data_IF_702965757199
#
_entry.id   IF_702965757199
#
_cell.length_a   1.000
_cell.length_b   1.000
_cell.length_c   1.000
_cell.angle_alpha   90.00
_cell.angle_beta   90.00
_cell.angle_gamma   90.00
#
_symmetry.space_group_name_H-M   'P 1'
#
loop_
_entity.id
_entity.type
_entity.pdbx_description
1 polymer ?
#
# COMPACT_ATOMS: atom_id res chain seq x y z
N UNK A 1 25.14 13.69 25.60
CA UNK A 1 24.88 12.75 24.24
C UNK A 1 24.91 13.75 23.17
N UNK A 2 25.76 13.68 21.95
CA UNK A 2 25.11 14.74 21.14
C UNK A 2 24.16 13.49 19.86
N UNK A 3 23.10 14.16 19.90
CA UNK A 3 22.07 13.34 19.00
C UNK A 3 22.31 13.75 17.62
N UNK A 4 22.86 13.11 16.70
CA UNK A 4 23.10 13.07 15.41
C UNK A 4 21.68 12.30 15.10
N UNK A 5 20.89 13.76 13.94
CA UNK A 5 19.89 13.57 13.05
C UNK A 5 20.03 13.43 11.85
N UNK A 6 19.25 12.40 10.80
CA UNK A 6 19.04 12.08 9.62
C UNK A 6 17.61 12.73 9.42
N UNK A 7 17.51 13.14 8.41
CA UNK A 7 15.88 13.21 7.73
C UNK A 7 16.04 11.98 6.90
N UNK A 8 14.48 11.48 7.06
CA UNK A 8 14.02 10.38 6.28
C UNK A 8 12.60 10.63 5.64
N UNK A 9 12.38 10.28 4.45
CA UNK A 9 11.34 10.73 3.46
C UNK A 9 10.81 9.33 3.74
N UNK A 10 9.16 9.47 3.95
CA UNK A 10 8.36 8.59 4.21
C UNK A 10 7.90 8.47 2.36
N UNK A 11 8.01 9.00 1.39
CA UNK A 11 7.50 8.79 -0.03
C UNK A 11 6.29 8.62 -0.11
N UNK A 12 4.95 9.64 0.76
CA UNK A 12 3.95 9.51 1.44
C UNK A 12 3.39 10.89 0.57
N UNK A 13 2.70 11.42 -0.60
CA UNK A 13 2.10 12.42 -1.07
C UNK A 13 1.01 13.23 -0.03
N UNK A 14 0.56 14.59 0.23
CA UNK A 14 -0.98 14.73 0.69
C UNK A 14 -0.61 14.64 1.96
N UNK A 15 0.32 14.58 2.73
CA UNK A 15 0.64 14.46 4.21
C UNK A 15 1.72 15.89 4.80
N UNK A 16 0.93 16.08 5.88
CA UNK A 16 1.78 16.78 6.91
C UNK A 16 2.61 15.95 8.19
N UNK A 17 3.74 16.01 8.91
CA UNK A 17 3.99 15.22 9.48
C UNK A 17 3.85 16.28 10.94
N UNK A 18 2.90 16.23 11.48
CA UNK A 18 2.63 17.37 12.86
C UNK A 18 2.98 16.97 14.28
N UNK A 19 3.62 15.85 14.61
CA UNK A 19 4.90 15.04 15.01
C UNK A 19 5.40 13.67 15.16
N UNK A 20 6.09 13.20 15.57
CA UNK A 20 6.96 11.82 15.51
C UNK A 20 7.46 11.85 17.21
N UNK A 21 6.70 10.59 17.65
CA UNK A 21 7.32 10.21 18.82
C UNK A 21 7.63 8.83 18.79
N UNK A 22 7.94 7.96 19.69
CA UNK A 22 9.09 6.82 19.77
C UNK A 22 8.06 6.33 21.19
N UNK A 23 7.49 4.95 20.96
CA UNK A 23 6.20 4.38 22.02
C UNK A 23 7.31 3.85 22.58
N UNK A 24 7.08 2.97 23.82
CA UNK A 24 7.44 1.94 25.03
C UNK A 24 8.10 1.00 24.06
N UNK A 25 7.87 0.36 22.91
CA UNK A 25 8.41 -1.04 22.63
C UNK A 25 9.40 -0.49 21.75
N UNK A 26 9.40 1.28 21.65
CA UNK A 26 10.89 1.71 20.53
C UNK A 26 10.19 1.99 19.13
N UNK A 27 8.64 1.40 18.96
CA UNK A 27 8.00 1.80 17.61
C UNK A 27 8.02 3.48 17.36
N UNK A 28 8.13 3.64 16.35
CA UNK A 28 7.55 5.32 16.24
C UNK A 28 6.51 5.43 15.10
N UNK A 29 6.12 5.92 15.92
CA UNK A 29 4.40 6.74 15.80
C UNK A 29 4.13 8.08 15.18
N UNK A 30 4.21 8.35 14.16
CA UNK A 30 4.26 9.21 13.27
C UNK A 30 2.98 10.05 13.02
N UNK A 31 2.50 10.62 13.60
CA UNK A 31 1.34 11.83 13.81
C UNK A 31 1.37 12.89 12.01
N UNK A 32 0.33 12.45 11.70
CA UNK A 32 0.10 13.26 10.11
C UNK A 32 -1.29 13.41 10.12
N UNK A 33 -0.93 14.71 9.14
CA UNK A 33 -2.74 15.28 8.68
C UNK A 33 -2.70 15.24 7.01
N UNK A 34 -3.83 15.04 6.64
CA UNK A 34 -4.21 15.26 4.76
C UNK A 34 -4.08 16.78 5.14
N UNK A 35 -3.16 17.00 3.51
CA UNK A 35 -2.84 18.25 3.00
C UNK A 35 -3.86 18.62 1.87
N UNK A 36 -4.89 17.54 1.82
CA UNK A 36 -5.84 17.56 0.81
C UNK A 36 -7.06 18.23 1.02
N UNK A 37 -7.58 19.43 0.19
CA UNK A 37 -8.73 19.93 0.77
C UNK A 37 -10.24 19.46 0.16
N UNK A 38 -11.01 17.99 -0.20
CA UNK A 38 -11.86 17.17 -0.34
C UNK A 38 -11.82 15.95 -0.52
N UNK A 39 -12.67 15.55 -1.08
CA UNK A 39 -12.87 13.96 -1.59
C UNK A 39 -14.24 13.70 -2.93
N UNK A 40 -13.85 12.99 -3.22
CA UNK A 40 -15.30 12.25 -4.58
C UNK A 40 -16.36 11.79 -3.19
N UNK A 41 -17.69 12.25 -3.66
CA UNK A 41 -18.87 11.43 -3.14
C UNK A 41 -18.98 10.33 -3.44
N UNK A 42 -18.91 9.48 -2.30
CA UNK A 42 -19.56 8.10 -2.57
C UNK A 42 -20.67 7.54 -3.10
N UNK A 43 -21.55 8.38 -3.04
CA UNK A 43 -22.90 8.10 -3.52
C UNK A 43 -22.98 9.04 -4.80
N UNK A 44 -22.98 10.39 -5.24
CA UNK A 44 -23.24 10.88 -6.95
C UNK A 44 -21.64 10.90 -7.54
N UNK A 45 -20.20 10.75 -6.89
CA UNK A 45 -19.17 11.04 -8.13
C UNK A 45 -18.60 12.16 -8.07
N UNK A 46 -19.16 12.83 -7.10
CA UNK A 46 -18.98 14.78 -7.41
C UNK A 46 -17.72 14.97 -6.63
N UNK A 47 -16.74 15.94 -6.61
CA UNK A 47 -16.17 16.53 -5.93
C UNK A 47 -16.68 16.92 -4.85
N UNK A 48 -16.32 17.34 -3.55
CA UNK A 48 -17.21 17.66 -2.49
C UNK A 48 -15.83 17.98 -1.46
N UNK A 49 -15.87 19.37 -1.10
CA UNK A 49 -15.08 20.09 -0.53
C UNK A 49 -15.94 20.74 1.05
N UNK A 50 -16.60 20.57 1.08
CA UNK A 50 -17.70 21.54 2.23
C UNK A 50 -17.06 19.87 3.71
N UNK A 51 -16.40 20.52 5.15
CA UNK A 51 -16.33 19.67 6.12
C UNK A 51 -17.02 19.46 6.83
N UNK A 52 -16.68 18.24 7.26
CA UNK A 52 -18.06 17.36 8.27
C UNK A 52 -16.83 16.81 9.17
N UNK A 53 -16.09 17.02 9.47
CA UNK A 53 -14.93 16.48 10.96
C UNK A 53 -14.76 15.42 10.72
N UNK A 54 -13.30 14.83 11.08
CA UNK A 54 -12.49 13.60 10.82
C UNK A 54 -13.19 12.41 11.38
N UNK A 55 -12.42 11.60 10.65
CA UNK A 55 -13.01 9.98 11.17
C UNK A 55 -11.98 9.47 12.70
N UNK A 56 -12.23 8.63 12.94
CA UNK A 56 -11.67 8.07 14.22
C UNK A 56 -10.34 8.08 14.00
N UNK A 57 -9.38 7.98 14.69
CA UNK A 57 -7.98 7.94 14.86
C UNK A 57 -8.05 6.58 14.17
N UNK A 58 -6.76 6.44 13.40
CA UNK A 58 -6.59 5.47 12.57
C UNK A 58 -5.04 4.98 12.98
N UNK A 59 -4.32 3.81 13.12
CA UNK A 59 -2.89 3.25 13.65
C UNK A 59 -2.82 2.74 12.41
N UNK A 60 -1.82 3.27 11.46
CA UNK A 60 -1.65 2.15 10.22
C UNK A 60 0.12 1.88 10.05
N UNK A 61 0.34 1.03 9.44
CA UNK A 61 1.75 0.00 9.79
C UNK A 61 2.18 1.21 8.74
N UNK A 62 3.79 1.22 8.32
CA UNK A 62 4.43 2.03 7.17
C UNK A 62 5.67 1.02 7.52
N UNK A 63 6.79 1.35 6.21
CA UNK A 63 7.94 0.67 6.63
C UNK A 63 8.50 0.85 7.62
N UNK A 64 9.40 -0.02 8.26
CA UNK A 64 10.26 -0.10 9.31
C UNK A 64 11.28 1.33 8.88
N UNK A 65 11.75 2.32 10.12
CA UNK A 65 12.78 3.35 9.88
C UNK A 65 13.85 2.57 10.85
N UNK A 66 14.94 2.16 10.20
CA UNK A 66 15.87 2.25 11.27
C UNK A 66 15.82 0.28 11.89
N UNK A 67 15.29 -0.23 11.43
CA UNK A 67 14.57 -1.83 12.34
C UNK A 67 13.23 -1.63 13.18
N UNK A 68 12.85 -0.83 13.01
CA UNK A 68 11.92 -0.14 14.08
C UNK A 68 10.47 -0.05 13.28
N UNK A 69 9.27 -0.84 13.67
CA UNK A 69 8.46 -0.51 13.54
C UNK A 69 8.03 0.62 13.48
N UNK A 70 6.94 1.44 12.45
CA UNK A 70 7.14 2.60 12.31
C UNK A 70 5.48 2.48 11.69
N UNK A 71 4.77 3.58 12.59
CA UNK A 71 2.97 3.57 12.25
C UNK A 71 2.10 5.61 11.91
N UNK A 72 1.59 5.88 11.00
CA UNK A 72 1.15 6.47 10.75
C UNK A 72 -0.13 6.57 11.54
N UNK A 73 -0.21 7.92 12.94
CA UNK A 73 -1.46 8.29 13.57
C UNK A 73 -2.24 8.98 12.02
N UNK A 74 -3.29 8.98 12.18
CA UNK A 74 -4.13 9.92 11.33
C UNK A 74 -5.42 9.98 11.87
N UNK A 75 -6.17 11.14 11.22
CA UNK A 75 -8.02 11.54 11.38
C UNK A 75 -8.21 11.84 9.81
N UNK A 76 -8.75 11.09 9.16
CA UNK A 76 -8.76 11.13 7.94
C UNK A 76 -10.00 12.18 7.80
N UNK A 77 -9.91 13.14 6.81
CA UNK A 77 -11.23 14.03 6.94
C UNK A 77 -12.03 13.82 5.95
N UNK A 78 -13.59 14.37 6.57
CA UNK A 78 -14.81 13.76 6.38
C UNK A 78 -15.55 15.31 5.65
N UNK A 79 -15.96 14.44 4.99
CA UNK A 79 -16.90 15.63 3.95
C UNK A 79 -18.22 15.66 3.71
N UNK A 80 -18.98 16.36 3.44
CA UNK A 80 -20.16 16.47 3.20
C UNK A 80 -21.10 16.63 1.69
N UNK A 81 -21.46 16.06 0.83
CA UNK A 81 -22.12 16.08 -0.38
C UNK A 81 -23.33 17.01 0.03
N UNK A 82 -23.27 18.33 -0.68
CA UNK A 82 -24.41 19.14 -0.64
C UNK A 82 -25.65 18.86 -1.77
N UNK A 83 -25.39 18.22 -2.82
CA UNK A 83 -26.28 17.74 -3.92
C UNK A 83 -27.17 16.60 -3.50
N UNK A 84 -26.40 15.36 -3.05
CA UNK A 84 -26.99 14.57 -2.81
C UNK A 84 -28.48 14.43 -1.62
N UNK A 85 -29.46 14.05 -1.98
CA UNK A 85 -30.37 13.66 -1.18
C UNK A 85 -30.09 12.93 0.40
N UNK A 86 -30.21 13.47 1.40
CA UNK A 86 -30.22 12.84 2.67
C UNK A 86 -28.58 13.44 3.14
N UNK A 87 -27.84 14.38 2.48
CA UNK A 87 -26.35 14.99 2.08
C UNK A 87 -25.56 14.11 3.16
N UNK A 88 -24.90 13.20 2.64
CA UNK A 88 -24.18 12.02 2.69
C UNK A 88 -22.91 12.68 3.09
N UNK A 89 -22.27 11.71 3.59
CA UNK A 89 -20.80 12.20 4.38
C UNK A 89 -19.80 11.18 3.65
N UNK A 90 -18.62 11.63 3.06
CA UNK A 90 -17.54 10.71 3.02
C UNK A 90 -16.36 11.11 3.76
N UNK A 91 -15.98 10.01 4.01
CA UNK A 91 -14.49 10.30 4.50
C UNK A 91 -13.66 9.48 3.45
N UNK A 92 -12.49 10.80 3.21
CA UNK A 92 -11.50 11.31 2.33
C UNK A 92 -10.74 9.42 2.16
N UNK A 93 -10.56 9.16 0.70
CA UNK A 93 -9.39 8.35 0.24
C UNK A 93 -8.70 8.70 -0.12
N UNK A 94 -7.58 8.50 0.06
CA UNK A 94 -6.03 9.03 -0.15
C UNK A 94 -5.25 7.46 -1.16
N UNK A 95 -4.51 8.27 -1.93
CA UNK A 95 -3.61 7.44 -2.91
C UNK A 95 -2.77 6.39 -2.03
N UNK A 96 -2.42 6.51 -0.98
CA UNK A 96 -1.20 6.07 -0.02
C UNK A 96 -1.91 5.25 0.59
N UNK A 97 -2.99 4.80 0.79
CA UNK A 97 -3.77 3.62 1.63
C UNK A 97 -5.13 3.11 1.11
N UNK A 98 -5.43 1.99 1.57
CA UNK A 98 -6.49 1.03 0.79
C UNK A 98 -7.58 1.04 1.70
N UNK A 99 -8.57 1.40 1.37
CA UNK A 99 -9.86 1.35 2.95
C UNK A 99 -9.63 0.02 3.88
N UNK A 100 -10.13 0.82 5.00
CA UNK A 100 -10.12 -0.49 5.93
C UNK A 100 -8.58 -1.45 5.50
N UNK A 101 -7.26 -1.27 5.04
CA UNK A 101 -5.99 -2.11 5.39
C UNK A 101 -5.22 -1.49 6.84
N UNK A 102 -5.28 -2.22 7.14
CA UNK A 102 -4.02 -1.86 8.44
C UNK A 102 -2.72 -1.26 8.15
N UNK A 103 -1.86 -1.05 6.85
CA UNK A 103 -1.02 -0.94 6.10
C UNK A 103 -1.09 0.25 5.11
N UNK A 104 -0.32 0.97 4.93
CA UNK A 104 0.30 1.73 3.81
C UNK A 104 0.38 1.04 2.49
N UNK A 105 -0.15 1.39 1.37
CA UNK A 105 0.28 0.77 0.49
C UNK A 105 1.91 0.21 0.23
N UNK A 106 2.79 1.68 0.41
CA UNK A 106 3.95 1.70 0.54
C UNK A 106 4.44 0.10 1.15
N UNK A 107 3.88 0.02 2.19
CA UNK A 107 4.00 -1.53 3.20
C UNK A 107 3.43 -2.59 2.38
N UNK A 108 2.74 -2.76 1.82
CA UNK A 108 1.51 -3.95 1.43
C UNK A 108 2.74 -4.05 0.00
N UNK A 109 3.23 -3.68 -0.78
CA UNK A 109 4.01 -3.63 -1.87
C UNK A 109 5.65 -4.40 -1.29
N UNK A 110 5.82 -3.60 -0.24
CA UNK A 110 6.88 -4.27 0.39
C UNK A 110 6.87 -5.77 1.07
N UNK A 111 5.79 -6.05 1.51
CA UNK A 111 5.09 -7.31 2.17
C UNK A 111 5.18 -8.27 0.64
N UNK A 112 4.60 -8.01 -0.55
CA UNK A 112 4.61 -8.23 -1.49
C UNK A 112 6.20 -8.77 -2.27
N UNK A 113 7.15 -7.89 -2.05
CA UNK A 113 8.35 -8.08 -3.04
C UNK A 113 8.74 -9.07 -2.30
N UNK A 114 8.94 -8.97 -0.46
CA UNK A 114 9.52 -10.02 0.36
C UNK A 114 8.77 -11.83 0.18
N UNK A 115 7.92 -11.65 -0.62
CA UNK A 115 7.27 -13.24 -0.91
C UNK A 115 8.14 -14.29 -1.86
N UNK A 116 9.44 -13.00 -3.00
CA UNK A 116 10.10 -13.43 -4.03
C UNK A 116 10.94 -14.21 -3.47
N UNK A 117 11.41 -15.39 -3.43
CA UNK A 117 12.31 -16.65 -3.03
C UNK A 117 11.76 -16.64 -2.02
N UNK A 118 10.37 -16.76 -1.46
CA UNK A 118 10.31 -16.75 -0.08
C UNK A 118 8.83 -17.91 0.05
N UNK A 119 7.93 -17.88 1.48
CA UNK A 119 6.59 -18.16 1.08
C UNK A 119 6.04 -17.38 2.07
N UNK A 120 4.92 -17.63 2.14
CA UNK A 120 3.31 -16.22 2.89
C UNK A 120 4.45 -17.01 4.51
N UNK A 121 4.30 -17.87 4.77
CA UNK A 121 4.73 -18.42 6.17
C UNK A 121 6.17 -17.65 6.48
N UNK A 122 7.04 -17.39 5.75
CA UNK A 122 8.68 -17.05 6.24
C UNK A 122 8.35 -15.19 6.09
N UNK A 123 7.56 -14.84 5.07
CA UNK A 123 7.48 -13.04 5.18
C UNK A 123 6.79 -13.39 6.61
N UNK A 124 5.50 -13.96 6.79
CA UNK A 124 4.60 -13.53 7.96
C UNK A 124 5.51 -13.20 8.67
N UNK A 125 6.26 -14.29 9.38
CA UNK A 125 7.45 -14.49 10.68
C UNK A 125 8.64 -13.34 10.46
N UNK A 126 8.93 -12.80 9.24
CA UNK A 126 10.21 -11.59 9.04
C UNK A 126 9.38 -10.78 9.25
N UNK A 127 8.36 -10.26 8.74
CA UNK A 127 7.58 -9.51 8.94
C UNK A 127 6.92 -8.88 10.38
N UNK A 128 6.88 -9.94 10.60
CA UNK A 128 5.84 -10.02 12.30
C UNK A 128 4.39 -9.73 11.92
N UNK A 129 3.64 -10.56 10.63
CA UNK A 129 2.52 -10.09 9.83
C UNK A 129 1.82 -11.71 10.15
N UNK A 130 0.47 -11.35 10.64
CA UNK A 130 -0.16 -12.76 10.61
C UNK A 130 -0.91 -12.88 9.40
N UNK A 131 -0.47 -14.94 9.27
CA UNK A 131 -0.47 -15.19 7.94
C UNK A 131 -1.74 -14.83 7.08
N UNK A 132 -2.83 -14.92 7.50
CA UNK A 132 -3.86 -14.05 6.93
C UNK A 132 -4.00 -12.77 6.51
N UNK A 133 -3.23 -12.05 6.80
CA UNK A 133 -2.97 -10.26 6.62
C UNK A 133 -2.17 -10.43 5.67
N UNK A 134 -1.01 -10.95 5.76
CA UNK A 134 -0.12 -11.55 3.98
C UNK A 134 -1.67 -12.09 3.10
N UNK A 135 -2.00 -12.88 3.18
CA UNK A 135 -2.86 -13.65 2.37
C UNK A 135 -3.99 -12.29 1.62
N UNK A 136 -4.58 -11.66 2.79
CA UNK A 136 -5.58 -10.85 2.50
C UNK A 136 -4.58 -9.46 1.46
N UNK A 137 -3.35 -9.09 1.85
CA UNK A 137 -2.37 -8.54 1.00
C UNK A 137 -2.75 -8.70 -0.41
N UNK A 138 -2.00 -10.32 -0.21
CA UNK A 138 -1.95 -10.98 -1.88
C UNK A 138 -3.08 -10.69 -2.69
N UNK A 139 -4.43 -11.11 -2.12
CA UNK A 139 -5.35 -10.84 -2.90
C UNK A 139 -6.25 -9.31 -3.08
N UNK A 140 -5.90 -8.54 -2.33
CA UNK A 140 -5.92 -7.54 -2.53
C UNK A 140 -5.16 -6.94 -4.05
N UNK A 141 -4.33 -7.55 -4.45
CA UNK A 141 -3.36 -6.85 -4.93
C UNK A 141 -3.38 -7.52 -5.94
N UNK A 142 -3.84 -8.87 -6.40
CA UNK A 142 -4.35 -9.71 -7.29
C UNK A 142 -4.86 -8.67 -8.94
N UNK A 143 -3.91 -8.91 -9.85
CA UNK A 143 -4.60 -8.53 -11.18
C UNK A 143 -4.62 -9.14 -12.20
N UNK A 144 -5.38 -8.84 -13.40
CA UNK A 144 -5.61 -9.72 -14.27
C UNK A 144 -4.49 -9.36 -15.57
N UNK A 145 -3.69 -8.31 -15.61
CA UNK A 145 -2.90 -7.76 -16.07
C UNK A 145 -1.48 -6.69 -15.71
N UNK A 146 -0.36 -6.49 -16.43
CA UNK A 146 0.58 -5.46 -15.65
C UNK A 146 0.31 -4.28 -16.89
N UNK A 147 0.34 -3.26 -16.11
CA UNK A 147 0.05 -1.83 -16.75
C UNK A 147 1.34 -0.93 -17.24
N UNK A 148 1.94 -1.70 -18.81
CA UNK A 148 3.04 -1.77 -19.06
C UNK A 148 3.41 0.14 -19.44
N UNK A 149 2.29 0.76 -19.12
CA UNK A 149 2.37 2.16 -20.05
C UNK A 149 3.17 3.08 -19.10
N UNK A 150 3.46 2.38 -17.80
CA UNK A 150 3.99 3.35 -16.79
C UNK A 150 5.30 2.99 -16.62
N UNK A 151 5.99 1.74 -17.55
CA UNK A 151 7.41 1.54 -17.73
C UNK A 151 8.28 1.52 -18.99
N UNK A 152 8.62 3.20 -19.07
CA UNK A 152 9.54 3.57 -19.74
C UNK A 152 11.11 2.76 -20.42
N UNK A 153 11.23 2.16 -19.26
CA UNK A 153 12.93 1.26 -19.41
C UNK A 153 12.94 0.10 -18.59
N UNK A 154 12.92 -0.90 -19.31
CA UNK A 154 13.21 -2.76 -18.27
C UNK A 154 14.65 -3.21 -18.43
N UNK A 155 14.78 -2.82 -17.44
CA UNK A 155 16.74 -3.43 -17.38
C UNK A 155 16.32 -5.07 -17.19
N UNK A 156 15.70 -5.62 -16.27
CA UNK A 156 15.70 -6.63 -16.12
C UNK A 156 13.95 -7.45 -15.28
N UNK A 157 13.13 -8.72 -15.26
CA UNK A 157 12.19 -8.81 -15.25
C UNK A 157 12.19 -9.80 -13.68
N UNK A 158 12.03 -9.63 -12.56
CA UNK A 158 11.81 -10.87 -11.28
C UNK A 158 10.23 -11.53 -12.04
N UNK A 159 10.29 -12.70 -11.95
CA UNK A 159 9.04 -13.24 -12.08
C UNK A 159 8.99 -14.51 -11.17
N UNK A 160 8.47 -14.87 -10.21
CA UNK A 160 8.10 -15.75 -9.07
C UNK A 160 7.13 -16.25 -8.91
N UNK A 161 6.89 -17.47 -8.83
CA UNK A 161 5.41 -18.61 -8.93
C UNK A 161 5.03 -18.55 -6.90
N UNK A 162 4.49 -18.25 -6.52
CA UNK A 162 4.28 -18.39 -4.92
C UNK A 162 3.23 -19.06 -4.54
N UNK A 163 3.26 -20.26 -3.83
CA UNK A 163 1.90 -20.89 -3.82
C UNK A 163 1.59 -20.17 -2.58
N UNK A 164 0.28 -20.12 -2.65
CA UNK A 164 -0.87 -19.76 -1.59
C UNK A 164 -0.94 -20.44 -0.55
N UNK A 165 -0.65 -21.78 -0.53
CA UNK A 165 -1.35 -22.87 0.17
C UNK A 165 -0.69 -24.20 0.38
N UNK A 166 0.12 -24.44 1.07
CA UNK A 166 0.71 -25.97 1.22
C UNK A 166 -0.28 -27.08 0.36
N UNK A 167 0.33 -27.72 -0.61
CA UNK A 167 -0.74 -28.73 -0.97
C UNK A 167 -2.17 -28.91 -2.16
N UNK A 168 -1.94 -27.05 -2.19
CA UNK A 168 -3.39 -27.06 -2.94
C UNK A 168 -2.16 -25.95 -4.46
N UNK A 169 -3.16 -26.04 -5.69
CA UNK A 169 -2.73 -25.13 -6.97
C UNK A 169 -3.57 -23.91 -7.10
N UNK A 170 -3.09 -23.37 -6.06
CA UNK A 170 -3.44 -21.62 -6.21
C UNK A 170 -2.34 -21.34 -5.61
N UNK A 171 -1.11 -20.73 -6.63
CA UNK A 171 -0.41 -20.07 -7.19
C UNK A 171 -0.57 -18.21 -7.47
N UNK A 172 0.02 -17.37 -6.89
CA UNK A 172 0.55 -16.08 -7.67
C UNK A 172 1.63 -15.86 -7.98
N UNK A 173 1.40 -15.36 -9.54
CA UNK A 173 3.07 -14.99 -10.10
C UNK A 173 2.99 -13.80 -9.32
N UNK A 174 4.18 -13.46 -8.65
CA UNK A 174 4.43 -11.90 -8.62
C UNK A 174 5.55 -11.66 -9.90
N UNK A 175 5.09 -10.49 -10.10
CA UNK A 175 6.13 -9.74 -11.32
C UNK A 175 6.89 -8.71 -10.68
N UNK A 176 8.15 -8.35 -10.86
CA UNK A 176 8.68 -7.15 -10.40
C UNK A 176 9.87 -6.92 -11.35
N UNK A 177 10.20 -5.76 -11.74
CA UNK A 177 10.75 -4.96 -12.66
C UNK A 177 12.42 -4.69 -11.97
N UNK A 178 13.85 -4.47 -12.68
CA UNK A 178 14.68 -3.63 -12.20
C UNK A 178 14.68 -2.66 -12.94
N UNK A 179 14.70 -1.35 -12.32
CA UNK A 179 14.31 -0.04 -12.96
C UNK A 179 14.99 1.36 -12.07
N UNK A 180 16.43 1.49 -12.88
CA UNK A 180 16.71 3.05 -12.62
C UNK A 180 17.24 2.58 -10.73
N UNK A 181 17.51 1.31 -10.71
CA UNK A 181 18.47 0.85 -9.43
C UNK A 181 17.28 0.16 -8.05
N UNK A 182 15.84 0.72 -8.40
CA UNK A 182 15.21 0.00 -7.88
C UNK A 182 14.40 -1.50 -8.27
N UNK A 183 13.25 -2.18 -7.39
CA UNK A 183 12.65 -3.59 -7.71
C UNK A 183 11.09 -3.18 -7.54
N UNK A 184 10.19 -2.10 -8.25
CA UNK A 184 9.26 -2.08 -8.03
C UNK A 184 8.53 -3.34 -8.79
N UNK A 185 7.16 -3.46 -7.74
CA UNK A 185 6.58 -4.52 -7.92
C UNK A 185 5.57 -4.20 -9.08
N UNK A 186 5.57 -4.82 -10.54
CA UNK A 186 4.72 -4.49 -11.53
C UNK A 186 3.04 -5.14 -11.37
N UNK A 187 3.12 -6.20 -10.71
CA UNK A 187 1.92 -6.75 -10.97
C UNK A 187 1.82 -8.28 -9.70
N UNK A 188 0.79 -8.54 -9.20
CA UNK A 188 0.12 -10.14 -8.67
C UNK A 188 -0.50 -10.71 -9.60
N UNK A 189 -0.46 -11.61 -10.32
CA UNK A 189 -0.94 -12.24 -10.94
C UNK A 189 -1.91 -13.48 -10.72
N UNK A 190 -2.95 -13.92 -11.02
CA UNK A 190 -3.49 -15.48 -10.55
C UNK A 190 -3.05 -16.24 -11.70
N UNK A 191 -2.72 -17.17 -11.04
CA UNK A 191 -2.26 -18.62 -11.81
C UNK A 191 -2.88 -18.51 -13.07
N UNK A 192 -2.83 -18.70 -14.21
CA UNK A 192 -3.19 -19.01 -15.58
C UNK A 192 -2.44 -20.53 -16.37
N UNK A 193 -2.68 -21.48 -15.79
CA UNK A 193 -2.13 -22.41 -16.37
C UNK A 193 -2.71 -22.00 -18.18
N UNK A 194 -1.38 -21.90 -18.80
CA UNK A 194 -1.05 -22.41 -20.42
C UNK A 194 -1.93 -21.06 -20.99
N UNK A 195 -2.02 -19.92 -21.61
CA UNK A 195 -1.97 -19.14 -23.14
C UNK A 195 -1.99 -17.77 -22.16
N UNK A 196 -0.85 -17.25 -22.25
CA UNK A 196 -0.59 -15.52 -22.03
C UNK A 196 0.89 -15.57 -23.02
N UNK A 197 0.59 -15.30 -24.17
CA UNK A 197 1.85 -14.94 -24.90
C UNK A 197 1.58 -12.98 -24.78
N UNK A 198 3.05 -13.24 -24.54
CA UNK A 198 3.39 -11.69 -23.88
C UNK A 198 3.67 -11.12 -24.98
N UNK A 199 2.21 -10.43 -25.60
CA UNK A 199 2.23 -9.52 -27.22
C UNK A 199 3.17 -8.37 -26.99
N UNK A 200 4.05 -8.43 -27.24
CA UNK A 200 4.87 -6.69 -27.35
C UNK A 200 3.93 -6.53 -28.35
N UNK A 201 3.11 -5.39 -28.99
CA UNK A 201 2.91 -4.71 -30.12
C UNK A 201 3.67 -3.06 -29.64
N UNK A 202 5.07 -3.50 -30.49
CA UNK A 202 6.54 -2.03 -30.59
C UNK A 202 5.11 -1.52 -31.55
N UNK A 203 4.53 -0.17 -32.01
CA UNK A 203 4.14 0.79 -32.63
C UNK A 203 4.69 2.36 -31.71
#
# INVERSE_FOLDING_TARGET
MTTTLIPVELNIEGLEIINVKINREGHYEIYVESTQEGCTCYECGRQITKPHGKDRQKRIRHLPILGRETYLIVKLPRFQCVDCYGKPTTTQQVAWHERNSPNTRTEEKHILLGLMGGTVEDVSLREGIGYEAVMGIVRRHIKTEVNWKQIKQLERIGVDEISLKKGHKDFVTIISAYIDGCVPLLAVLEDRLKKTRLSGNHS
#
